data_IF_658956729726
#
_entry.id   IF_658956729726
#
_cell.length_a   1.000
_cell.length_b   1.000
_cell.length_c   1.000
_cell.angle_alpha   90.00
_cell.angle_beta   90.00
_cell.angle_gamma   90.00
#
_symmetry.space_group_name_H-M   'P 1'
#
loop_
_entity.id
_entity.type
_entity.pdbx_description
1 polymer ?
#
# COMPACT_ATOMS: atom_id res chain seq x y z
N UNK A 1 33.28 19.74 18.66
CA UNK A 1 32.10 19.84 17.86
C UNK A 1 32.14 18.34 17.40
N UNK A 2 31.17 17.67 17.91
CA UNK A 2 30.94 16.17 17.09
C UNK A 2 30.05 15.83 16.26
N UNK A 3 30.45 15.67 14.95
CA UNK A 3 29.87 15.42 14.07
C UNK A 3 28.86 13.88 14.24
N UNK A 4 27.42 14.39 14.59
CA UNK A 4 26.49 13.44 14.62
C UNK A 4 26.88 11.90 13.92
N UNK A 5 27.17 11.24 13.69
CA UNK A 5 27.05 9.97 12.57
C UNK A 5 25.11 9.75 12.23
N UNK A 6 24.98 10.90 11.52
CA UNK A 6 23.10 10.57 11.36
C UNK A 6 23.37 9.69 9.93
N UNK A 7 23.45 8.66 10.03
CA UNK A 7 23.15 7.60 9.02
C UNK A 7 22.15 8.01 7.32
N UNK A 8 22.10 7.08 6.47
CA UNK A 8 21.61 7.65 5.44
C UNK A 8 20.26 8.08 5.26
N UNK A 9 20.02 9.53 4.46
CA UNK A 9 18.27 10.57 5.48
C UNK A 9 18.18 10.40 3.84
N UNK A 10 16.54 9.78 4.17
CA UNK A 10 15.99 9.21 3.17
C UNK A 10 15.15 10.66 2.18
N UNK A 11 15.13 10.72 1.13
CA UNK A 11 14.81 11.85 0.70
C UNK A 11 12.97 11.44 -0.42
N UNK A 12 12.37 12.14 -0.23
CA UNK A 12 11.18 11.37 -0.75
C UNK A 12 11.28 12.33 -2.10
N UNK A 13 11.00 11.61 -3.09
CA UNK A 13 10.70 11.72 -4.12
C UNK A 13 9.06 11.51 -4.93
N UNK A 14 8.27 12.78 -5.49
CA UNK A 14 7.16 12.63 -5.39
C UNK A 14 6.80 11.68 -7.20
N UNK A 15 5.76 11.16 -7.19
CA UNK A 15 5.43 10.88 -8.50
C UNK A 15 4.97 11.92 -9.18
N UNK A 16 5.49 11.84 -10.53
CA UNK A 16 4.99 12.49 -11.83
C UNK A 16 3.32 12.71 -11.64
N UNK A 17 2.94 13.49 -12.36
CA UNK A 17 1.43 13.69 -12.18
C UNK A 17 1.60 12.27 -13.92
N UNK A 18 2.42 12.95 -14.58
CA UNK A 18 2.76 12.11 -15.68
C UNK A 18 2.63 10.43 -15.71
N UNK A 19 3.21 10.42 -14.79
CA UNK A 19 3.41 8.30 -14.09
C UNK A 19 2.26 8.08 -13.45
N UNK A 20 1.20 9.27 -13.29
CA UNK A 20 -0.10 8.68 -12.54
C UNK A 20 -1.01 8.68 -14.18
N UNK A 21 -0.95 9.44 -14.48
CA UNK A 21 -1.65 9.48 -15.71
C UNK A 21 -1.40 8.08 -16.90
N UNK A 22 0.02 7.59 -16.86
CA UNK A 22 0.22 6.38 -17.57
C UNK A 22 -0.41 5.32 -16.80
N UNK A 23 -0.24 5.11 -15.44
CA UNK A 23 -0.52 4.05 -14.83
C UNK A 23 -2.11 3.93 -15.36
N UNK A 24 -3.11 5.56 -15.22
CA UNK A 24 -4.48 5.27 -15.84
C UNK A 24 -4.75 4.77 -16.91
N UNK A 25 -3.69 5.30 -18.06
CA UNK A 25 -4.00 4.89 -19.49
C UNK A 25 -4.01 3.22 -19.25
N UNK A 26 -2.53 2.80 -18.82
CA UNK A 26 -2.42 1.36 -19.06
C UNK A 26 -3.59 0.58 -18.39
N UNK A 27 -4.44 0.92 -17.73
CA UNK A 27 -4.97 0.28 -16.57
C UNK A 27 -6.49 -0.51 -17.61
N UNK A 28 -6.30 -0.21 -18.57
CA UNK A 28 -7.44 -0.95 -19.17
C UNK A 28 -8.60 -1.70 -18.49
N UNK A 29 -9.05 -3.12 -19.00
CA UNK A 29 -10.52 -4.04 -18.20
C UNK A 29 -9.99 -4.43 -17.05
N UNK A 30 -10.57 -4.21 -16.34
CA UNK A 30 -10.60 -3.93 -14.65
C UNK A 30 -10.13 -5.55 -13.98
N UNK A 31 -9.95 -6.71 -14.57
CA UNK A 31 -9.78 -8.04 -13.60
C UNK A 31 -8.41 -8.01 -14.23
N UNK A 32 -8.12 -8.09 -15.50
CA UNK A 32 -6.74 -8.17 -15.93
C UNK A 32 -6.11 -6.91 -15.44
N UNK A 33 -6.33 -6.04 -15.26
CA UNK A 33 -6.31 -4.64 -14.45
C UNK A 33 -5.61 -4.81 -12.81
N UNK A 34 -6.44 -5.30 -12.61
CA UNK A 34 -6.52 -6.09 -11.11
C UNK A 34 -4.93 -7.01 -10.69
N UNK A 35 -4.63 -7.77 -11.72
CA UNK A 35 -3.49 -8.92 -11.21
C UNK A 35 -2.54 -8.13 -12.13
N UNK A 36 -2.07 -7.43 -13.21
CA UNK A 36 -1.37 -6.66 -13.45
C UNK A 36 -1.01 -5.26 -12.57
N UNK A 37 -1.59 -4.74 -11.57
CA UNK A 37 -1.66 -3.62 -11.00
C UNK A 37 -1.27 -4.30 -9.31
N UNK A 38 -1.51 -5.23 -9.04
CA UNK A 38 -1.09 -5.88 -8.30
C UNK A 38 0.69 -6.50 -8.31
N UNK A 39 1.05 -6.78 -9.24
CA UNK A 39 2.25 -7.52 -10.09
C UNK A 39 3.09 -5.76 -10.09
N UNK A 40 2.65 -5.11 -10.41
CA UNK A 40 3.08 -3.74 -11.19
C UNK A 40 3.66 -2.88 -8.83
N UNK A 41 2.28 -3.14 -8.32
CA UNK A 41 2.80 -2.69 -7.26
C UNK A 41 4.00 -3.08 -6.45
N UNK A 42 3.43 -4.48 -6.43
CA UNK A 42 4.83 -6.05 -5.68
C UNK A 42 5.95 -4.60 -6.30
N UNK A 43 6.30 -4.84 -7.21
CA UNK A 43 7.78 -4.38 -7.88
C UNK A 43 7.64 -2.91 -7.26
N UNK A 44 6.95 -2.11 -7.81
CA UNK A 44 7.12 -0.70 -7.03
C UNK A 44 7.57 -0.83 -5.62
N UNK A 45 6.77 -1.38 -4.92
CA UNK A 45 6.79 -1.49 -3.54
C UNK A 45 8.99 -2.04 -3.22
N UNK A 46 9.63 -2.61 -4.22
CA UNK A 46 10.43 -3.52 -3.85
C UNK A 46 11.51 -2.56 -4.26
N UNK A 47 11.23 -1.89 -5.32
CA UNK A 47 12.20 -1.10 -6.03
C UNK A 47 12.26 0.84 -5.56
N UNK A 48 10.94 1.00 -4.93
CA UNK A 48 10.88 2.74 -3.99
C UNK A 48 10.11 2.34 -3.34
N UNK A 49 10.41 2.89 -1.98
CA UNK A 49 9.68 3.21 -0.96
C UNK A 49 7.68 4.51 -1.14
N UNK A 50 7.29 3.52 -1.57
CA UNK A 50 6.17 4.44 -2.03
C UNK A 50 5.57 4.70 0.03
N UNK A 51 5.32 5.67 0.33
CA UNK A 51 4.64 6.84 1.21
C UNK A 51 2.86 6.43 1.05
N UNK A 52 2.33 6.23 2.51
CA UNK A 52 1.12 6.30 2.15
C UNK A 52 -0.03 6.94 1.37
N UNK A 53 0.56 8.45 1.00
CA UNK A 53 -0.12 9.41 0.30
C UNK A 53 -0.06 8.51 -1.51
N UNK A 54 0.83 8.41 -1.82
CA UNK A 54 1.38 7.60 -3.13
C UNK A 54 0.72 6.01 -3.04
N UNK A 55 0.51 5.53 -2.04
CA UNK A 55 -0.23 4.52 -2.19
C UNK A 55 -2.05 4.56 -2.75
N UNK A 56 -2.67 5.55 -1.47
CA UNK A 56 -4.06 5.87 -1.88
C UNK A 56 -4.34 6.36 -3.13
N UNK A 57 -3.06 7.35 -3.77
CA UNK A 57 -3.44 8.23 -5.03
C UNK A 57 -3.18 6.83 -6.38
N UNK A 58 -2.46 5.82 -6.06
CA UNK A 58 -2.69 4.86 -7.37
C UNK A 58 -3.32 3.81 -7.55
N UNK A 59 -4.25 3.86 -5.89
CA UNK A 59 -5.04 2.91 -5.98
C UNK A 59 -6.04 3.79 -7.05
N UNK A 60 -6.38 3.63 -7.94
CA UNK A 60 -7.24 4.29 -9.04
C UNK A 60 -8.94 3.90 -8.70
N UNK A 61 -9.59 4.59 -8.83
CA UNK A 61 -11.07 4.40 -8.68
C UNK A 61 -11.85 4.66 -7.12
N UNK A 62 -12.87 4.71 -6.82
CA UNK A 62 -13.95 4.61 -5.53
C UNK A 62 -13.97 3.68 -5.41
N UNK A 63 -14.77 2.95 -6.28
CA UNK A 63 -15.27 1.64 -5.83
C UNK A 63 -14.38 0.46 -5.94
N UNK A 64 -12.98 0.37 -6.82
CA UNK A 64 -11.89 -0.41 -6.42
C UNK A 64 -11.16 -0.32 -5.66
N UNK A 65 -10.89 0.78 -5.31
CA UNK A 65 -10.19 1.71 -3.60
C UNK A 65 -10.57 1.18 -2.11
N UNK A 66 -11.82 1.04 -2.44
CA UNK A 66 -12.90 0.53 -1.31
C UNK A 66 -12.89 -0.96 -1.42
N UNK A 67 -12.99 -1.58 -2.17
CA UNK A 67 -13.16 -3.23 -2.09
C UNK A 67 -11.47 -3.72 -1.51
N UNK A 68 -10.49 -3.09 -2.49
CA UNK A 68 -9.52 -3.36 -2.12
C UNK A 68 -9.12 -3.60 -0.58
N UNK A 69 -9.24 -2.05 -0.18
CA UNK A 69 -9.08 -1.21 1.52
C UNK A 69 -10.06 -2.40 2.02
N UNK A 70 -11.08 -2.88 2.19
CA UNK A 70 -12.09 -3.72 2.70
C UNK A 70 -11.45 -5.00 2.79
N UNK A 71 -10.78 -5.32 1.71
CA UNK A 71 -10.38 -6.88 1.78
C UNK A 71 -8.93 -6.94 2.23
N UNK A 72 -8.39 -5.86 2.48
CA UNK A 72 -7.10 -5.86 2.99
C UNK A 72 -7.06 -5.75 4.77
N UNK A 73 -8.28 -4.72 4.86
CA UNK A 73 -8.68 -4.66 6.36
C UNK A 73 -9.05 -5.78 6.87
N UNK A 74 -10.23 -6.60 6.53
CA UNK A 74 -10.38 -8.18 6.89
C UNK A 74 -9.65 -8.85 7.59
N UNK A 75 -8.37 -8.73 6.19
CA UNK A 75 -7.54 -10.18 6.47
C UNK A 75 -6.68 -9.73 7.59
N UNK A 76 -6.27 -8.42 7.98
CA UNK A 76 -5.40 -7.95 9.12
C UNK A 76 -6.27 -7.83 10.00
N UNK A 77 -7.71 -7.50 9.98
CA UNK A 77 -8.46 -7.59 11.45
C UNK A 77 -8.34 -9.55 11.92
N UNK A 78 -8.31 -10.36 11.28
CA UNK A 78 -8.27 -11.93 11.36
C UNK A 78 -6.67 -12.09 11.94
N UNK A 79 -5.91 -11.60 11.44
CA UNK A 79 -4.86 -11.46 12.26
C UNK A 79 -4.30 -11.02 13.66
N UNK A 80 -5.18 -10.00 13.66
CA UNK A 80 -5.61 -9.19 14.98
C UNK A 80 -5.90 -10.34 15.89
N UNK A 81 -7.05 -10.71 15.65
CA UNK A 81 -7.93 -11.65 16.66
C UNK A 81 -7.09 -13.26 16.67
N UNK A 82 -6.63 -13.66 15.71
CA UNK A 82 -5.59 -14.68 15.87
C UNK A 82 -4.53 -14.21 16.96
N UNK A 83 -3.96 -13.22 17.14
CA UNK A 83 -3.43 -12.63 18.42
C UNK A 83 -1.68 -12.94 17.36
N UNK A 84 -1.78 -13.17 16.13
CA UNK A 84 -0.62 -12.95 15.33
C UNK A 84 -0.04 -11.47 15.40
N UNK A 85 -0.78 -10.74 15.21
CA UNK A 85 -0.44 -9.07 15.29
C UNK A 85 -1.01 -8.50 16.81
N UNK A 86 -0.09 -7.81 17.01
CA UNK A 86 -0.30 -7.12 18.69
C UNK A 86 -0.67 -5.77 18.34
N UNK A 87 -0.60 -5.04 17.57
CA UNK A 87 -0.85 -4.00 17.34
C UNK A 87 -2.41 -3.80 17.16
N UNK A 88 -2.88 -2.39 16.77
CA UNK A 88 -4.37 -1.69 16.82
C UNK A 88 -4.57 -1.96 15.00
N UNK A 89 -5.78 -2.13 15.01
CA UNK A 89 -6.60 -2.11 13.26
C UNK A 89 -6.07 -0.79 12.77
N UNK A 90 -6.14 0.35 13.51
CA UNK A 90 -6.35 2.17 13.25
C UNK A 90 -4.26 1.98 13.11
N UNK A 91 -3.44 1.36 13.97
CA UNK A 91 -2.38 1.85 13.40
C UNK A 91 -1.64 0.77 12.72
N UNK A 92 -2.19 0.05 12.24
CA UNK A 92 -1.88 -0.99 11.25
C UNK A 92 -2.43 -0.86 10.04
N UNK A 93 -4.23 -0.41 9.61
CA UNK A 93 -4.36 0.50 8.06
C UNK A 93 -5.14 1.23 8.74
N UNK A 94 -4.27 2.61 8.86
CA UNK A 94 -4.83 3.95 8.83
C UNK A 94 -5.98 4.34 8.49
N UNK A 95 -7.25 4.37 8.51
CA UNK A 95 -7.86 5.27 7.49
C UNK A 95 -8.02 6.68 6.95
N UNK A 96 -7.15 7.61 7.51
CA UNK A 96 -6.32 8.70 7.37
C UNK A 96 -4.78 8.65 7.27
N UNK A 97 -4.05 9.94 6.71
CA UNK A 97 -2.73 9.86 6.42
C UNK A 97 -2.26 9.81 7.96
N UNK A 98 -1.29 9.13 8.20
CA UNK A 98 -0.62 8.88 9.41
C UNK A 98 0.33 9.60 9.74
N UNK A 99 0.95 10.62 8.81
CA UNK A 99 1.47 11.76 8.70
C UNK A 99 2.89 11.19 9.52
N UNK A 100 3.53 9.82 9.09
CA UNK A 100 4.28 9.05 9.52
C UNK A 100 5.80 9.92 9.21
N UNK A 101 6.66 9.44 10.21
CA UNK A 101 8.25 10.25 9.93
C UNK A 101 8.86 9.21 9.16
N UNK A 102 9.12 8.94 7.89
CA UNK A 102 9.97 7.92 7.16
C UNK A 102 11.51 7.74 7.90
N UNK A 103 11.94 8.52 8.84
CA UNK A 103 13.14 8.17 8.88
C UNK A 103 13.13 7.26 10.47
N UNK A 104 12.17 7.17 11.41
CA UNK A 104 11.75 6.61 11.98
C UNK A 104 11.16 5.03 11.93
N UNK A 105 12.38 4.17 12.41
CA UNK A 105 12.46 2.95 12.20
C UNK A 105 11.05 1.89 12.91
N UNK A 106 10.35 2.52 13.38
CA UNK A 106 9.12 1.97 14.17
C UNK A 106 8.27 2.22 13.04
N UNK A 107 7.92 3.49 12.53
CA UNK A 107 7.09 3.68 11.18
C UNK A 107 7.15 3.12 10.19
N UNK A 108 8.89 2.54 9.42
CA UNK A 108 9.23 2.00 8.01
C UNK A 108 8.71 0.78 8.47
N UNK A 109 8.66 0.09 9.45
CA UNK A 109 7.71 -1.02 9.70
C UNK A 109 6.50 -1.39 9.59
N UNK A 110 5.84 -0.51 10.11
CA UNK A 110 4.21 0.05 9.80
C UNK A 110 3.86 -0.02 8.17
N UNK A 111 4.75 1.27 7.50
CA UNK A 111 4.24 1.14 6.47
C UNK A 111 4.80 0.23 5.47
N UNK A 112 5.40 -1.07 5.94
CA UNK A 112 5.81 -2.35 5.24
C UNK A 112 4.64 -2.55 5.40
N UNK A 113 4.24 -2.96 6.54
CA UNK A 113 2.76 -3.65 7.12
C UNK A 113 1.74 -3.31 6.19
N UNK A 114 1.42 -2.15 6.08
CA UNK A 114 0.50 -1.45 5.45
C UNK A 114 0.63 -1.99 3.62
N UNK A 115 1.89 -1.53 3.26
CA UNK A 115 1.82 -2.11 1.85
C UNK A 115 1.68 -3.68 1.65
N UNK A 116 2.01 -4.45 2.34
CA UNK A 116 1.65 -6.00 2.70
C UNK A 116 0.27 -6.14 2.72
N UNK A 117 -0.42 -5.29 3.32
CA UNK A 117 -1.91 -5.07 3.43
C UNK A 117 -2.49 -4.76 2.52
N UNK A 118 -2.22 -3.67 2.01
CA UNK A 118 -2.67 -3.34 0.37
C UNK A 118 -2.73 -4.28 -0.73
N UNK A 119 -1.21 -4.93 -1.08
CA UNK A 119 -0.96 -6.20 -1.96
C UNK A 119 -2.10 -6.97 -1.68
N UNK A 120 -2.41 -7.28 -0.07
CA UNK A 120 -2.82 -8.73 -0.35
C UNK A 120 -4.25 -8.25 -0.77
N UNK A 121 -5.15 -7.06 -0.36
CA UNK A 121 -6.64 -6.62 -1.02
C UNK A 121 -6.01 -6.62 -2.27
N UNK A 122 -5.58 -6.32 -3.38
CA UNK A 122 -5.37 -5.85 -4.41
C UNK A 122 -5.43 -7.74 -5.18
N UNK A 123 -4.92 -8.74 -4.71
CA UNK A 123 -4.64 -9.97 -4.83
C UNK A 123 -6.17 -10.74 -4.70
N UNK A 124 -6.84 -10.44 -3.48
CA UNK A 124 -8.03 -10.85 -2.95
C UNK A 124 -9.15 -10.26 -3.13
N UNK A 125 -9.45 -9.08 -3.57
CA UNK A 125 -10.06 -8.44 -4.41
C UNK A 125 -11.03 -8.64 -5.76
N UNK A 126 -10.56 -8.89 -6.89
CA UNK A 126 -10.72 -9.43 -7.70
C UNK A 126 -12.04 -10.39 -7.47
N UNK A 127 -13.09 -10.13 -7.48
CA UNK A 127 -14.12 -11.44 -7.89
C UNK A 127 -13.55 -12.35 -8.58
N UNK A 128 -13.48 -13.45 -8.08
CA UNK A 128 -12.80 -14.97 -9.13
C UNK A 128 -14.28 -14.61 -10.10
N UNK A 129 -13.98 -14.37 -10.98
CA UNK A 129 -15.43 -14.89 -11.95
C UNK A 129 -15.53 -16.44 -11.65
N UNK A 130 -16.58 -16.63 -10.65
CA UNK A 130 -17.31 -17.59 -10.54
C UNK A 130 -17.30 -18.65 -12.16
N UNK A 131 -16.52 -19.58 -11.98
CA UNK A 131 -16.48 -20.55 -12.81
C UNK A 131 -18.11 -20.99 -13.47
N UNK A 132 -18.83 -20.21 -14.58
CA UNK A 132 -20.10 -20.72 -14.44
C UNK A 132 -20.12 -21.92 -15.61
#
# INVERSE_FOLDING_TARGET
QAVGNEGPVIVKVPFSITDLNNWKVAAGNYSDLLDWAARAFKMTIKTRDLDWKVIEAIMFGGTEREMIKRVARSQMEAQITLGALQETAENSFPSVDPHRNPNADGNRLLLTQYQKWILCGMWNAIPKANNW
#
